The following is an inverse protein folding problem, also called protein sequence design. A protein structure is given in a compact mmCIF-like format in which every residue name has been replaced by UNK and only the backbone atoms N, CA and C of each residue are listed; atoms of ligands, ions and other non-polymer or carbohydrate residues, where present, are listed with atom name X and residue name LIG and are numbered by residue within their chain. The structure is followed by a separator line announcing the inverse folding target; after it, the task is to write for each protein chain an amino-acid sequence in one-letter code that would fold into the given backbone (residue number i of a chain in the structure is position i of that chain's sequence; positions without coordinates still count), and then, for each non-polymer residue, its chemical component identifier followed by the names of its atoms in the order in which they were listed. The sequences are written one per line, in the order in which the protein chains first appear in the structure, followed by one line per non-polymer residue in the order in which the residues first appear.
data_IF_193959275407
#
_entry.id   IF_193959275407
#
_cell.length_a   1.000
_cell.length_b   1.000
_cell.length_c   1.000
_cell.angle_alpha   90.00
_cell.angle_beta   90.00
_cell.angle_gamma   90.00
#
_symmetry.space_group_name_H-M   'P 1'
#
loop_
_entity.id
_entity.type
_entity.pdbx_description
1 polymer ?
#
# COMPACT_ATOMS: atom_id res chain seq x y z
N UNK A 1 35.69 -91.21 -10.20
CA UNK A 1 34.81 -89.50 -10.94
C UNK A 1 34.94 -88.66 -9.89
N UNK A 2 36.20 -87.65 -10.15
CA UNK A 2 36.49 -86.81 -9.39
C UNK A 2 36.28 -85.51 -10.41
N UNK A 3 35.28 -84.24 -10.08
CA UNK A 3 35.39 -82.98 -10.73
C UNK A 3 35.20 -82.15 -9.60
N UNK A 4 36.58 -81.36 -9.00
CA UNK A 4 36.90 -80.54 -8.10
C UNK A 4 36.39 -78.92 -9.53
N UNK A 5 35.79 -78.08 -8.96
CA UNK A 5 35.74 -77.19 -9.58
C UNK A 5 36.94 -75.89 -8.59
N UNK A 6 37.27 -75.20 -9.22
CA UNK A 6 38.14 -74.33 -9.47
C UNK A 6 37.38 -72.91 -9.32
N UNK A 7 37.11 -72.33 -8.19
CA UNK A 7 37.13 -71.17 -7.58
C UNK A 7 37.57 -70.23 -8.39
N UNK A 8 37.63 -68.86 -9.25
CA UNK A 8 38.25 -68.10 -9.76
C UNK A 8 38.08 -66.73 -8.22
N UNK A 9 39.55 -66.84 -7.81
CA UNK A 9 39.33 -65.30 -6.89
C UNK A 9 39.47 -64.31 -8.02
N UNK A 10 38.10 -63.77 -8.02
CA UNK A 10 38.48 -62.30 -9.09
C UNK A 10 38.33 -61.47 -7.62
N UNK A 11 39.18 -60.16 -8.13
CA UNK A 11 39.40 -58.99 -7.05
C UNK A 11 38.46 -58.11 -7.36
N UNK A 12 37.75 -57.32 -6.54
CA UNK A 12 36.53 -56.63 -7.10
C UNK A 12 37.50 -54.96 -6.81
N UNK A 13 36.73 -54.32 -8.11
CA UNK A 13 37.10 -53.08 -8.62
C UNK A 13 37.51 -52.14 -7.45
N UNK A 14 37.85 -51.50 -6.89
CA UNK A 14 38.17 -50.32 -5.50
C UNK A 14 37.49 -49.26 -5.90
N UNK A 15 36.27 -49.23 -5.08
CA UNK A 15 34.92 -48.61 -5.17
C UNK A 15 35.91 -46.90 -4.59
N UNK A 16 35.59 -45.88 -5.00
CA UNK A 16 36.27 -44.72 -5.50
C UNK A 16 35.63 -43.96 -3.85
N UNK A 17 36.27 -43.46 -3.32
CA UNK A 17 36.39 -42.37 -1.90
C UNK A 17 35.36 -41.78 -2.40
N UNK A 18 34.39 -42.07 -1.79
CA UNK A 18 33.41 -40.56 -1.44
C UNK A 18 34.03 -39.19 -1.13
N UNK A 19 33.84 -38.42 -1.61
CA UNK A 19 34.13 -37.43 -2.50
C UNK A 19 33.35 -36.39 -0.87
N UNK A 20 34.55 -36.13 -0.15
CA UNK A 20 33.66 -35.36 0.89
C UNK A 20 32.91 -34.17 0.58
N UNK A 21 32.02 -34.10 1.87
CA UNK A 21 30.82 -33.15 1.42
C UNK A 21 31.61 -31.79 2.00
N UNK A 22 31.24 -30.92 1.22
CA UNK A 22 31.83 -29.37 1.10
C UNK A 22 30.94 -28.70 2.15
N UNK A 23 31.52 -27.97 3.60
CA UNK A 23 31.02 -27.90 4.55
C UNK A 23 30.36 -26.67 4.72
N UNK A 24 28.89 -27.04 5.53
CA UNK A 24 27.84 -25.65 5.98
C UNK A 24 27.35 -24.36 5.76
N UNK A 25 28.63 -23.82 4.67
CA UNK A 25 28.61 -22.09 4.51
C UNK A 25 27.41 -21.66 3.81
N UNK A 26 26.83 -22.59 2.95
CA UNK A 26 25.23 -22.65 2.46
C UNK A 26 24.63 -22.33 3.69
N UNK A 27 24.51 -23.30 4.94
CA UNK A 27 23.32 -22.97 5.71
C UNK A 27 23.36 -21.75 6.01
N UNK A 28 24.57 -20.88 6.89
CA UNK A 28 24.56 -19.29 7.58
C UNK A 28 24.02 -18.63 6.76
N UNK A 29 24.01 -18.73 5.31
CA UNK A 29 23.72 -17.16 4.09
C UNK A 29 22.40 -17.39 4.18
N UNK A 30 21.88 -19.04 3.77
CA UNK A 30 20.55 -19.16 3.76
C UNK A 30 19.53 -18.16 5.17
N UNK A 31 19.57 -19.15 6.37
CA UNK A 31 19.48 -18.59 7.62
C UNK A 31 19.57 -17.78 7.85
N UNK A 32 20.41 -16.45 7.44
CA UNK A 32 20.42 -15.33 7.94
C UNK A 32 19.52 -14.32 7.02
N UNK A 33 19.27 -14.79 5.52
CA UNK A 33 17.91 -14.63 4.67
C UNK A 33 16.74 -14.59 5.28
N UNK A 34 16.52 -15.74 5.87
CA UNK A 34 15.17 -16.75 6.37
C UNK A 34 15.28 -15.38 8.19
N UNK A 35 15.74 -15.20 8.61
CA UNK A 35 16.06 -14.57 9.45
C UNK A 35 15.74 -13.26 9.12
N UNK A 36 16.42 -12.25 7.95
CA UNK A 36 15.88 -11.24 7.63
C UNK A 36 14.30 -11.29 6.73
N UNK A 37 13.89 -12.48 6.48
CA UNK A 37 12.61 -12.31 5.66
C UNK A 37 11.84 -12.15 6.47
N UNK A 38 12.03 -13.39 8.17
CA UNK A 38 10.90 -13.23 8.76
C UNK A 38 10.56 -12.07 9.57
N UNK A 39 11.75 -11.39 9.75
CA UNK A 39 12.26 -10.17 10.84
C UNK A 39 11.24 -8.51 9.91
N UNK A 40 10.97 -8.88 8.48
CA UNK A 40 10.77 -8.05 7.65
C UNK A 40 9.08 -8.61 7.97
N UNK A 41 8.46 -9.64 7.97
CA UNK A 41 7.33 -10.07 8.08
C UNK A 41 7.01 -9.53 9.44
N UNK A 42 7.93 -9.59 10.48
CA UNK A 42 7.06 -9.46 12.00
C UNK A 42 6.39 -7.73 12.10
N UNK A 43 6.88 -7.13 10.78
CA UNK A 43 5.55 -5.72 10.85
C UNK A 43 4.65 -5.50 9.81
N UNK A 44 4.57 -6.91 9.44
CA UNK A 44 3.74 -6.91 8.26
C UNK A 44 3.59 -6.54 6.85
N UNK A 45 3.17 -6.58 5.82
CA UNK A 45 2.54 -6.14 4.89
C UNK A 45 3.36 -4.29 4.33
N UNK A 46 4.07 -3.89 3.82
CA UNK A 46 5.17 -2.75 3.46
C UNK A 46 3.58 -1.66 2.95
N UNK A 47 3.29 -0.91 4.08
CA UNK A 47 2.55 0.41 4.21
C UNK A 47 2.00 0.92 2.16
N UNK A 48 2.99 0.88 2.16
CA UNK A 48 3.68 1.75 0.58
C UNK A 48 2.67 0.91 -0.43
N UNK A 49 3.23 -0.19 -0.78
CA UNK A 49 2.49 -1.54 -1.36
C UNK A 49 0.97 -1.59 -1.35
N UNK A 50 0.26 -1.65 -0.24
CA UNK A 50 -0.92 -1.67 0.43
C UNK A 50 -1.82 -0.50 -0.40
N UNK A 51 -1.01 0.68 -0.56
CA UNK A 51 -1.62 2.05 -0.58
C UNK A 51 -1.11 2.03 -2.46
N UNK A 52 -0.63 1.34 -2.93
CA UNK A 52 0.12 1.22 -4.74
C UNK A 52 -1.33 0.47 -4.81
N UNK A 53 -1.30 -1.18 -4.29
CA UNK A 53 -2.46 -1.34 -4.76
C UNK A 53 -3.64 -1.55 -5.02
N UNK A 54 -3.99 -0.68 -3.72
CA UNK A 54 -5.71 -0.51 -3.42
C UNK A 54 -5.76 0.90 -4.80
N UNK A 55 -5.03 1.97 -4.69
CA UNK A 55 -4.70 2.95 -6.11
C UNK A 55 -4.92 2.20 -7.29
N UNK A 56 -4.61 0.92 -7.79
CA UNK A 56 -4.72 0.14 -8.96
C UNK A 56 -6.20 -0.77 -8.52
N UNK A 57 -6.49 -0.86 -7.43
CA UNK A 57 -7.88 -1.52 -7.45
C UNK A 57 -8.88 -0.63 -7.87
N UNK A 58 -8.63 0.52 -7.27
CA UNK A 58 -9.74 1.48 -7.76
C UNK A 58 -9.75 2.36 -8.79
N UNK A 59 -8.69 2.21 -9.81
CA UNK A 59 -8.45 2.31 -10.99
C UNK A 59 -9.51 1.30 -12.00
N UNK A 60 -9.30 -0.28 -11.40
CA UNK A 60 -9.93 -0.99 -12.25
C UNK A 60 -11.67 -0.75 -13.00
N UNK A 61 -12.31 -0.27 -11.96
CA UNK A 61 -13.56 0.31 -12.10
C UNK A 61 -13.97 1.29 -12.90
N UNK A 62 -12.54 2.02 -13.27
CA UNK A 62 -12.99 3.49 -14.41
C UNK A 62 -12.54 3.12 -15.86
N UNK A 63 -13.86 2.70 -16.45
CA UNK A 63 -13.38 2.60 -18.16
C UNK A 63 -12.61 3.29 -18.33
N UNK A 64 -11.64 3.12 -19.25
CA UNK A 64 -10.91 4.69 -19.57
C UNK A 64 -11.67 5.48 -20.26
N UNK A 65 -12.26 6.37 -19.44
CA UNK A 65 -13.12 7.46 -19.92
C UNK A 65 -11.89 8.59 -20.01
N UNK A 66 -10.57 8.34 -20.59
CA UNK A 66 -10.58 8.79 -21.89
C UNK A 66 -12.08 8.47 -23.12
N UNK A 67 -12.82 9.35 -23.01
CA UNK A 67 -14.18 8.68 -22.94
C UNK A 67 -14.47 8.49 -24.61
N UNK A 68 -14.34 6.96 -25.23
CA UNK A 68 -14.28 7.22 -26.13
C UNK A 68 -15.48 8.35 -27.54
N UNK A 69 -16.14 8.52 -26.96
CA UNK A 69 -17.19 9.72 -27.45
C UNK A 69 -16.31 11.22 -27.89
N UNK A 70 -14.89 11.76 -26.72
CA UNK A 70 -14.22 12.52 -26.96
C UNK A 70 -12.93 12.40 -27.75
N UNK A 71 -12.80 11.03 -27.94
CA UNK A 71 -11.83 10.51 -29.11
C UNK A 71 -12.68 10.83 -30.25
N UNK A 72 -13.54 10.35 -30.49
CA UNK A 72 -14.72 10.69 -31.54
C UNK A 72 -14.97 11.98 -31.97
N UNK A 73 -15.24 12.31 -30.85
CA UNK A 73 -15.37 14.22 -31.29
C UNK A 73 -14.37 14.69 -31.76
N UNK A 74 -13.12 14.06 -31.20
CA UNK A 74 -11.99 15.05 -31.75
C UNK A 74 -11.52 14.64 -33.19
N UNK A 75 -11.66 13.26 -33.64
CA UNK A 75 -11.68 12.77 -34.89
C UNK A 75 -12.95 13.46 -35.72
N UNK A 76 -14.06 13.15 -35.49
CA UNK A 76 -14.97 13.99 -36.55
C UNK A 76 -14.71 15.15 -36.89
N UNK A 77 -13.96 16.46 -35.71
CA UNK A 77 -14.07 17.68 -35.55
C UNK A 77 -12.27 17.62 -36.73
N UNK A 78 -11.29 16.73 -36.68
CA UNK A 78 -10.61 17.12 -37.56
C UNK A 78 -10.75 16.50 -39.19
N UNK A 79 -12.32 15.38 -38.70
CA UNK A 79 -12.45 15.13 -40.33
C UNK A 79 -13.25 15.88 -40.98
N UNK A 80 -14.15 16.89 -40.39
CA UNK A 80 -15.03 17.59 -40.78
C UNK A 80 -14.38 19.25 -41.15
N UNK A 81 -13.34 19.36 -40.09
CA UNK A 81 -12.06 20.25 -40.86
C UNK A 81 -12.01 20.14 -42.37
N UNK A 82 -11.31 18.52 -42.33
CA UNK A 82 -10.61 18.64 -43.72
C UNK A 82 -11.63 18.43 -45.07
N UNK A 83 -12.61 18.28 -44.44
CA UNK A 83 -14.00 18.41 -45.68
C UNK A 83 -14.55 19.64 -45.63
N UNK A 84 -14.20 20.40 -44.71
CA UNK A 84 -14.92 22.22 -45.22
C UNK A 84 -13.89 23.19 -45.97
N UNK A 85 -12.07 22.79 -46.17
CA UNK A 85 -11.29 22.71 -46.90
C UNK A 85 -11.74 22.69 -47.93
N UNK A 86 -12.17 21.37 -48.91
CA UNK A 86 -12.31 20.75 -49.98
C UNK A 86 -13.76 21.70 -50.50
N UNK A 87 -14.41 22.05 -49.34
CA UNK A 87 -16.31 22.47 -50.14
C UNK A 87 -16.24 23.80 -50.03
N UNK A 88 -15.58 24.55 -48.97
CA UNK A 88 -15.68 26.02 -49.01
C UNK A 88 -17.07 26.77 -48.50
N UNK A 89 -17.64 25.45 -47.33
CA UNK A 89 -18.61 25.73 -46.89
C UNK A 89 -18.93 26.51 -45.50
N UNK A 90 -19.01 27.62 -45.14
CA UNK A 90 -18.56 28.50 -44.33
C UNK A 90 -19.76 27.84 -43.16
N UNK A 91 -20.84 27.39 -43.12
CA UNK A 91 -21.57 26.52 -41.79
C UNK A 91 -20.74 25.58 -41.48
N UNK A 92 -20.04 24.38 -42.06
CA UNK A 92 -19.67 23.19 -41.49
C UNK A 92 -18.39 23.79 -40.60
N UNK A 93 -17.81 24.45 -41.02
CA UNK A 93 -16.20 24.99 -40.58
C UNK A 93 -16.45 24.94 -38.83
N UNK A 94 -17.93 26.28 -38.57
CA UNK A 94 -18.25 26.60 -37.16
C UNK A 94 -18.55 25.22 -36.13
N UNK A 95 -19.32 24.02 -36.96
CA UNK A 95 -19.68 22.92 -36.04
C UNK A 95 -17.92 22.30 -36.01
N UNK A 96 -17.72 22.73 -36.63
CA UNK A 96 -16.47 21.06 -36.57
C UNK A 96 -15.15 22.13 -35.22
N UNK A 97 -15.20 23.67 -35.09
CA UNK A 97 -14.54 24.44 -34.17
C UNK A 97 -15.39 24.00 -32.85
N UNK A 98 -16.71 24.16 -32.76
CA UNK A 98 -17.51 23.77 -31.36
C UNK A 98 -16.88 22.36 -30.70
N UNK A 99 -17.01 21.17 -31.88
CA UNK A 99 -16.71 20.03 -31.67
C UNK A 99 -15.10 19.79 -30.93
N UNK A 100 -14.37 20.42 -31.89
CA UNK A 100 -12.90 20.33 -31.33
C UNK A 100 -12.74 20.78 -29.66
N UNK A 101 -13.58 22.39 -29.81
CA UNK A 101 -13.08 23.20 -28.74
C UNK A 101 -13.58 22.54 -27.29
N UNK A 102 -14.97 22.07 -27.85
CA UNK A 102 -15.72 21.32 -26.55
C UNK A 102 -15.00 19.78 -26.36
N UNK A 103 -14.70 19.35 -27.13
CA UNK A 103 -13.51 18.14 -26.57
C UNK A 103 -12.37 18.10 -26.20
N UNK A 104 -11.59 19.32 -26.52
CA UNK A 104 -10.08 19.14 -25.93
C UNK A 104 -10.51 20.19 -24.38
N UNK A 105 -11.54 20.87 -24.35
CA UNK A 105 -12.03 21.43 -23.09
C UNK A 105 -12.50 20.22 -22.01
N UNK A 106 -13.14 19.01 -22.36
CA UNK A 106 -13.20 17.83 -21.57
C UNK A 106 -11.95 17.53 -21.52
N UNK A 107 -11.39 17.21 -22.84
CA UNK A 107 -9.94 16.31 -22.50
C UNK A 107 -8.94 17.26 -21.01
N UNK A 108 -9.09 18.73 -21.53
CA UNK A 108 -7.83 19.31 -20.34
C UNK A 108 -9.14 19.32 -18.96
N UNK A 109 -10.17 19.30 -18.75
CA UNK A 109 -10.66 19.33 -17.66
C UNK A 109 -10.54 17.64 -16.57
N UNK A 110 -10.42 16.59 -17.83
CA UNK A 110 -10.45 15.50 -17.52
C UNK A 110 -8.78 15.21 -17.14
N UNK A 111 -7.76 16.08 -17.50
CA UNK A 111 -6.61 16.38 -17.22
C UNK A 111 -6.40 17.22 -15.88
N UNK A 112 -7.12 17.78 -15.46
CA UNK A 112 -6.78 18.70 -14.70
C UNK A 112 -7.32 18.32 -13.43
N UNK A 113 -8.29 17.36 -13.89
CA UNK A 113 -9.16 16.67 -12.41
C UNK A 113 -7.73 15.37 -12.41
N UNK A 114 -6.86 15.11 -12.92
CA UNK A 114 -5.58 13.89 -12.53
C UNK A 114 -4.65 14.92 -12.26
N UNK A 115 -4.28 15.96 -12.66
CA UNK A 115 -2.89 16.86 -12.03
C UNK A 115 -3.36 17.57 -10.74
N UNK A 116 -4.95 17.81 -10.51
CA UNK A 116 -4.82 18.04 -9.10
C UNK A 116 -4.94 17.17 -8.19
N UNK A 117 -5.12 15.80 -8.33
CA UNK A 117 -5.26 14.33 -7.47
C UNK A 117 -3.19 13.83 -7.16
N UNK A 118 -2.27 14.72 -7.96
CA UNK A 118 -1.10 13.66 -8.38
C UNK A 118 -0.15 14.78 -6.78
N UNK A 119 -0.76 15.89 -6.07
CA UNK A 119 0.13 16.38 -4.94
C UNK A 119 0.15 15.73 -4.15
N UNK A 120 -1.04 15.80 -3.48
CA UNK A 120 -1.43 15.04 -2.38
C UNK A 120 -1.11 13.72 -1.79
N UNK A 121 -1.33 13.01 -2.91
CA UNK A 121 -1.20 11.60 -2.57
C UNK A 121 0.34 11.10 -2.77
N UNK A 122 1.09 11.73 -3.65
CA UNK A 122 2.39 11.03 -4.03
C UNK A 122 3.13 11.31 -2.44
N UNK A 123 2.56 12.82 -2.11
CA UNK A 123 3.66 12.71 -0.95
C UNK A 123 3.10 12.31 0.31
N UNK A 124 2.11 11.32 0.45
CA UNK A 124 1.59 10.27 1.63
C UNK A 124 2.48 8.99 1.26
N UNK A 125 2.11 8.74 -0.43
CA UNK A 125 3.06 7.22 -0.95
C UNK A 125 4.28 7.10 -0.07
N UNK A 126 5.25 8.61 -0.57
CA UNK A 126 6.89 8.27 -0.49
C UNK A 126 6.85 8.61 1.56
N UNK A 127 6.27 9.38 1.76
CA UNK A 127 6.27 9.41 3.41
C UNK A 127 5.83 8.24 4.00
N UNK A 128 5.00 7.02 3.25
CA UNK A 128 4.79 5.71 4.06
C UNK A 128 5.73 4.70 3.29
N UNK A 129 6.81 5.37 2.36
CA UNK A 129 7.92 4.64 2.35
C UNK A 129 9.11 4.35 2.86
N UNK A 130 9.17 5.75 3.07
CA UNK A 130 10.27 6.07 4.12
C UNK A 130 9.80 5.13 5.63
N UNK A 131 8.33 5.55 5.93
CA UNK A 131 8.22 5.04 7.03
C UNK A 131 8.33 3.40 7.30
N UNK A 132 7.89 2.72 6.04
CA UNK A 132 8.57 1.27 5.86
C UNK A 132 10.29 0.67 6.12
N UNK A 133 10.62 1.52 5.41
CA UNK A 133 11.90 1.72 5.97
C UNK A 133 12.66 1.46 7.35
N UNK A 134 12.27 2.95 7.68
CA UNK A 134 12.36 3.07 9.08
C UNK A 134 11.82 1.71 9.94
N UNK A 135 11.03 1.53 9.96
CA UNK A 135 10.39 0.32 10.67
C UNK A 135 10.88 -0.59 10.50
N UNK A 136 11.10 -1.23 9.21
CA UNK A 136 12.24 -2.42 9.16
C UNK A 136 13.87 -2.09 9.73
N UNK A 137 14.16 -1.11 9.86
CA UNK A 137 15.24 -1.07 11.00
C UNK A 137 14.72 -0.79 12.31
N UNK A 138 14.22 -0.50 12.77
CA UNK A 138 13.65 -0.69 14.20
C UNK A 138 13.13 -2.01 14.80
N UNK A 139 12.40 -2.82 13.71
CA UNK A 139 11.54 -3.97 14.52
C UNK A 139 12.47 -4.67 14.94
N UNK A 140 13.61 -5.39 14.94
CA UNK A 140 14.63 -6.38 15.79
C UNK A 140 14.98 -5.57 16.99
N UNK A 141 14.56 -4.49 17.51
CA UNK A 141 14.90 -3.74 18.74
C UNK A 141 13.48 -3.68 19.34
N UNK A 142 12.54 -3.73 18.77
CA UNK A 142 10.84 -3.52 19.39
C UNK A 142 10.37 -5.05 20.07
N UNK A 143 9.76 -4.82 21.41
CA UNK A 143 9.20 -5.76 21.96
C UNK A 143 8.23 -6.57 20.79
N UNK A 144 8.04 -8.19 21.07
CA UNK A 144 7.55 -8.76 20.28
C UNK A 144 5.92 -8.30 19.92
N UNK A 145 5.75 -7.96 21.18
CA UNK A 145 3.98 -7.57 21.13
C UNK A 145 3.97 -6.21 20.73
N UNK A 146 4.82 -5.38 20.77
CA UNK A 146 4.83 -4.10 20.12
C UNK A 146 4.92 -4.00 18.55
N UNK A 147 5.61 -5.38 17.65
CA UNK A 147 5.53 -5.58 16.99
C UNK A 147 4.75 -6.08 16.19
N UNK A 148 3.99 -6.80 17.14
CA UNK A 148 2.58 -7.18 16.57
C UNK A 148 1.75 -6.30 16.63
N UNK A 149 0.83 -5.20 17.25
CA UNK A 149 0.36 -3.68 17.61
C UNK A 149 0.93 -3.28 15.79
N UNK A 150 2.29 -2.91 16.54
CA UNK A 150 2.01 -2.41 14.73
C UNK A 150 1.77 -2.99 13.45
N UNK A 151 2.14 -3.96 13.26
CA UNK A 151 1.09 -4.93 12.30
C UNK A 151 0.41 -4.13 11.70
N UNK A 152 -0.06 -4.73 13.00
CA UNK A 152 -1.97 -4.26 13.36
C UNK A 152 -2.44 -2.60 12.73
N UNK A 153 -1.41 -1.94 13.40
CA UNK A 153 -1.71 -0.26 13.05
C UNK A 153 -1.54 0.05 11.80
N UNK A 154 -0.44 -0.83 11.03
CA UNK A 154 -0.24 -0.71 9.54
C UNK A 154 -1.35 -0.69 8.65
N UNK A 155 -1.92 -1.94 8.73
CA UNK A 155 -3.25 -2.75 8.43
C UNK A 155 -4.07 -1.14 8.50
N UNK A 156 -4.36 -1.04 9.62
CA UNK A 156 -5.38 -0.24 9.99
C UNK A 156 -5.64 1.54 8.91
N UNK A 157 -3.93 1.60 8.86
CA UNK A 157 -3.76 2.67 8.36
C UNK A 157 -3.59 2.65 6.88
N UNK A 158 -3.16 1.79 6.29
CA UNK A 158 -3.39 1.75 4.80
C UNK A 158 -4.83 1.51 4.67
N UNK A 159 -6.12 1.27 5.35
CA UNK A 159 -7.26 0.99 5.19
C UNK A 159 -7.37 2.44 5.76
N UNK A 160 -7.06 4.14 6.60
CA UNK A 160 -7.70 4.92 6.68
C UNK A 160 -6.96 5.66 5.16
N UNK A 161 -5.82 5.34 4.77
CA UNK A 161 -4.97 5.95 3.65
C UNK A 161 -6.29 5.73 2.39
N UNK A 162 -6.53 4.44 1.99
CA UNK A 162 -7.71 4.60 1.32
C UNK A 162 -8.94 5.20 0.87
N UNK A 163 -9.54 5.16 2.01
CA UNK A 163 -10.32 6.22 2.71
C UNK A 163 -10.28 7.67 2.10
N UNK A 164 -9.30 8.08 2.86
CA UNK A 164 -8.69 9.59 2.21
C UNK A 164 -8.36 9.58 0.75
N UNK A 165 -8.17 8.38 0.11
CA UNK A 165 -7.48 9.07 -1.28
C UNK A 165 -8.86 8.67 -2.23
N UNK A 166 -10.11 8.63 -1.51
CA UNK A 166 -11.57 8.45 -1.83
C UNK A 166 -11.76 9.61 -1.68
N UNK A 167 -11.98 10.89 -2.76
CA UNK A 167 -12.74 12.44 -2.22
C UNK A 167 -14.19 12.50 -2.09
N UNK A 168 -14.79 11.01 -2.20
CA UNK A 168 -15.96 11.32 -1.83
C UNK A 168 -16.33 10.86 -0.03
N UNK A 169 -15.19 10.04 0.15
CA UNK A 169 -15.55 9.17 1.63
C UNK A 169 -14.86 9.85 2.35
N UNK A 170 -13.47 10.71 1.71
CA UNK A 170 -12.95 12.04 2.62
C UNK A 170 -13.81 13.14 3.09
N UNK A 171 -14.97 13.58 1.99
CA UNK A 171 -15.55 14.68 2.50
C UNK A 171 -16.34 14.63 3.56
N UNK A 172 -16.52 12.99 4.20
CA UNK A 172 -17.49 12.74 5.67
C UNK A 172 -16.52 12.68 6.34
N UNK A 173 -15.00 12.61 6.57
CA UNK A 173 -13.97 12.35 7.75
C UNK A 173 -13.86 14.12 7.70
N UNK A 174 -13.88 14.45 8.91
CA UNK A 174 -13.62 15.93 9.44
C UNK A 174 -11.72 16.11 9.18
N UNK A 175 -11.41 17.09 8.57
CA UNK A 175 -10.24 17.38 8.58
C UNK A 175 -9.06 17.48 9.00
N UNK A 176 -9.51 17.82 10.68
CA UNK A 176 -8.38 17.05 11.53
C UNK A 176 -7.96 15.82 12.28
N UNK A 177 -9.02 14.83 11.53
CA UNK A 177 -8.87 13.55 11.39
C UNK A 177 -8.08 13.18 9.79
N UNK A 178 -8.08 13.81 8.86
CA UNK A 178 -7.38 13.72 7.91
C UNK A 178 -6.13 13.81 7.87
N UNK A 179 -5.62 15.30 8.88
CA UNK A 179 -4.65 15.77 8.78
C UNK A 179 -3.84 15.11 10.22
N UNK A 180 -4.35 14.68 10.84
CA UNK A 180 -3.73 12.98 11.86
C UNK A 180 -3.98 12.12 11.15
N UNK A 181 -3.75 11.46 9.95
CA UNK A 181 -3.80 10.54 9.23
C UNK A 181 -2.52 10.25 8.67
N UNK A 182 -2.09 11.81 7.77
CA UNK A 182 -1.20 12.38 7.46
C UNK A 182 0.13 11.77 8.54
N UNK A 183 -0.32 12.75 9.58
CA UNK A 183 1.03 12.95 10.92
C UNK A 183 1.11 11.86 11.21
N UNK A 184 0.68 11.13 11.45
CA UNK A 184 0.45 9.33 11.89
C UNK A 184 1.95 8.67 11.05
N UNK A 185 1.74 8.54 9.68
CA UNK A 185 2.79 8.62 8.54
C UNK A 185 4.09 8.88 9.03
N UNK A 186 4.10 10.06 8.55
CA UNK A 186 5.05 11.57 8.78
C UNK A 186 5.89 11.54 9.88
N UNK A 187 5.01 11.90 11.25
CA UNK A 187 6.07 12.57 12.88
C UNK A 187 5.28 11.23 13.44
N UNK A 188 4.02 11.10 13.43
CA UNK A 188 3.98 10.66 15.20
C UNK A 188 4.42 9.21 15.35
N UNK A 189 4.16 8.57 14.72
CA UNK A 189 5.03 6.75 14.27
C UNK A 189 6.26 6.76 14.70
N UNK A 190 7.09 7.32 13.59
CA UNK A 190 8.24 7.33 13.73
C UNK A 190 9.34 7.79 14.83
N UNK A 191 8.08 8.90 15.28
CA UNK A 191 9.03 9.83 16.82
C UNK A 191 8.80 9.01 17.87
N UNK A 192 7.47 8.30 17.98
CA UNK A 192 7.54 7.29 18.82
C UNK A 192 8.01 6.17 19.12
N UNK A 193 8.91 5.38 18.13
CA UNK A 193 9.31 4.41 17.94
C UNK A 193 10.82 5.02 18.55
N UNK A 194 11.43 6.41 18.17
CA UNK A 194 12.64 6.94 18.29
C UNK A 194 12.95 7.24 19.94
N UNK A 195 11.28 7.58 20.39
CA UNK A 195 11.80 7.63 21.86
C UNK A 195 11.41 6.82 22.94
N UNK A 196 11.28 6.06 22.13
CA UNK A 196 10.98 4.67 22.89
C UNK A 196 12.17 3.67 22.67
N UNK A 197 12.93 3.54 21.84
CA UNK A 197 14.23 2.97 21.50
C UNK A 197 15.29 4.09 22.51
N UNK A 198 15.30 5.51 22.40
CA UNK A 198 16.18 6.23 23.27
C UNK A 198 15.96 5.84 24.84
N UNK A 199 14.72 5.76 25.20
CA UNK A 199 14.44 5.59 26.75
C UNK A 199 14.84 4.27 27.12
N UNK A 200 14.72 2.94 26.41
CA UNK A 200 14.93 1.77 27.11
C UNK A 200 16.46 1.96 27.04
N UNK A 201 17.42 2.19 25.21
CA UNK A 201 18.93 2.49 25.30
C UNK A 201 19.25 3.05 26.54
N UNK A 202 18.82 4.34 27.22
CA UNK A 202 18.78 4.82 28.54
C UNK A 202 18.93 4.13 29.74
N UNK A 203 17.73 3.43 29.99
CA UNK A 203 16.96 2.25 31.06
C UNK A 203 17.86 1.51 31.15
N UNK A 204 18.89 1.05 30.25
CA UNK A 204 19.79 -0.17 30.45
C UNK A 204 20.59 -0.58 31.85
N UNK A 205 19.99 -1.25 32.51
CA UNK A 205 20.16 -1.21 33.85
C UNK A 205 19.76 -0.53 35.09
N UNK A 206 18.40 -0.03 34.83
CA UNK A 206 18.11 0.87 35.57
C UNK A 206 16.85 0.14 35.76
N UNK A 207 16.81 -0.15 37.66
CA UNK A 207 15.43 -0.68 37.99
C UNK A 207 14.37 0.68 37.90
N UNK A 208 13.32 0.25 37.04
CA UNK A 208 11.72 1.34 36.73
C UNK A 208 11.38 1.11 38.14
N UNK A 209 10.94 2.28 38.85
CA UNK A 209 10.62 2.28 40.05
C UNK A 209 9.04 2.30 40.20
N UNK A 210 8.98 1.09 41.78
CA UNK A 210 7.44 0.67 41.72
C UNK A 210 6.18 2.01 41.11
N UNK A 211 5.22 1.39 40.10
CA UNK A 211 4.29 2.46 40.12
C UNK A 211 4.22 3.06 38.67
N UNK A 212 5.34 3.19 38.28
CA UNK A 212 6.10 3.40 36.82
C UNK A 212 5.53 2.72 36.12
N UNK A 213 5.26 2.95 34.62
CA UNK A 213 5.04 2.66 33.45
C UNK A 213 6.78 1.82 33.26
N UNK A 214 6.36 0.79 32.16
CA UNK A 214 8.19 -0.04 31.75
C UNK A 214 7.71 1.13 30.38
N UNK A 215 8.88 1.42 30.25
CA UNK A 215 9.07 1.71 28.62
C UNK A 215 8.12 0.96 27.53
N UNK A 216 8.42 -0.58 27.87
CA UNK A 216 7.34 -1.29 26.95
C UNK A 216 6.16 -1.03 26.67
N UNK A 217 5.15 -0.81 27.92
CA UNK A 217 4.25 -0.85 28.27
C UNK A 217 3.54 0.77 27.71
N UNK A 218 4.74 1.97 27.89
CA UNK A 218 4.34 3.21 27.39
C UNK A 218 4.34 3.05 25.77
N UNK A 219 4.91 2.40 25.32
CA UNK A 219 4.71 2.21 23.48
C UNK A 219 3.48 1.83 23.01
N UNK A 220 3.39 0.13 24.14
CA UNK A 220 2.43 -0.49 23.70
C UNK A 220 0.73 0.28 24.00
N UNK A 221 0.75 1.27 24.86
CA UNK A 221 -0.51 2.44 25.29
C UNK A 221 -0.03 3.53 24.00
N UNK A 222 0.56 3.66 24.07
CA UNK A 222 0.76 5.01 22.53
C UNK A 222 0.18 4.20 21.52
N UNK A 223 0.54 2.92 20.76
CA UNK A 223 0.52 2.49 19.50
C UNK A 223 -1.26 2.28 19.62
N UNK A 224 -1.85 1.63 20.92
CA UNK A 224 -3.50 1.05 21.33
C UNK A 224 -4.12 2.67 20.98
N UNK A 225 -3.60 3.46 21.71
CA UNK A 225 -4.28 5.05 21.04
C UNK A 225 -4.32 5.68 19.41
N UNK A 226 -3.53 5.46 18.86
CA UNK A 226 -3.66 5.70 17.42
C UNK A 226 -4.08 4.95 16.79
N UNK A 227 -4.14 3.98 17.37
CA UNK A 227 -4.60 2.63 16.70
C UNK A 227 -6.35 2.81 17.08
N UNK A 228 -7.17 2.63 18.10
CA UNK A 228 -8.34 3.42 18.27
C UNK A 228 -8.84 4.50 17.26
N UNK A 229 -7.99 5.44 17.41
CA UNK A 229 -8.56 6.65 16.60
C UNK A 229 -8.22 6.73 15.36
N UNK A 230 -7.63 5.71 14.57
CA UNK A 230 -7.05 5.34 13.10
C UNK A 230 -8.63 4.23 13.32
N UNK A 231 -8.93 3.57 13.92
CA UNK A 231 -10.55 3.00 13.25
C UNK A 231 -12.21 4.30 13.66
N UNK A 232 -11.56 5.17 14.48
CA UNK A 232 -12.77 6.40 14.52
C UNK A 232 -12.78 6.47 12.78
N UNK A 233 -11.37 6.84 12.09
CA UNK A 233 -11.66 7.19 11.33
C UNK A 233 -12.36 6.44 10.09
N UNK A 234 -12.05 5.10 10.49
CA UNK A 234 -12.90 3.95 9.42
C UNK A 234 -14.11 3.86 9.51
N UNK A 235 -14.50 3.88 10.88
CA UNK A 235 -16.51 3.90 11.12
C UNK A 235 -16.70 5.74 11.31
N UNK A 236 -16.57 6.41 10.89
CA UNK A 236 -16.54 7.28 10.58
C UNK A 236 -17.15 7.10 9.11
N UNK A 237 -16.16 7.06 8.35
CA UNK A 237 -16.31 6.38 6.56
C UNK A 237 -17.27 5.92 6.62
N UNK A 238 -17.60 4.51 7.36
CA UNK A 238 -18.40 3.58 6.97
C UNK A 238 -20.23 3.88 7.47
N UNK A 239 -20.49 4.67 8.48
CA UNK A 239 -21.52 5.41 9.29
C UNK A 239 -21.76 5.70 7.96
N UNK A 240 -21.39 6.50 6.93
CA UNK A 240 -21.91 7.18 6.01
C UNK A 240 -21.98 6.42 4.89
N UNK A 241 -21.73 5.32 4.56
CA UNK A 241 -22.08 4.27 3.82
C UNK A 241 -23.42 3.38 4.01
N UNK A 242 -23.38 3.36 5.06
CA UNK A 242 -24.72 2.88 5.79
C UNK A 242 -25.88 3.76 5.57
N UNK A 243 -25.90 5.21 5.89
CA UNK A 243 -26.41 5.97 5.89
C UNK A 243 -27.07 6.29 4.36
N UNK A 244 -26.35 6.71 3.45
CA UNK A 244 -26.73 6.40 2.15
C UNK A 244 -27.74 5.06 1.59
N UNK A 245 -26.69 3.94 1.92
CA UNK A 245 -27.90 2.91 1.58
C UNK A 245 -29.39 2.98 2.61
N UNK A 246 -29.13 3.48 3.46
CA UNK A 246 -31.00 3.33 3.76
C UNK A 246 -31.82 4.83 3.39
N UNK A 247 -31.05 5.15 3.61
CA UNK A 247 -31.73 6.45 1.99
C UNK A 247 -32.31 5.86 0.94
N UNK A 248 -31.39 5.54 0.43
CA UNK A 248 -31.52 4.70 -1.32
C UNK A 248 -33.22 3.73 -1.16
N UNK A 249 -33.18 3.13 0.24
CA UNK A 249 -34.08 1.98 0.51
C UNK A 249 -35.53 2.60 0.82
N UNK A 250 -35.30 3.95 1.40
CA UNK A 250 -36.58 5.02 2.09
C UNK A 250 -37.34 5.19 0.30
N UNK A 251 -36.06 5.95 0.12
CA UNK A 251 -36.37 6.39 -1.74
C UNK A 251 -37.28 5.59 -2.34
N UNK A 252 -36.92 4.26 -2.03
CA UNK A 252 -37.31 3.07 -3.45
C UNK A 252 -38.85 2.65 -2.86
N UNK A 253 -39.09 2.50 -1.47
CA UNK A 253 -40.54 2.41 -0.70
C UNK A 253 -41.10 3.50 -1.02
N UNK A 254 -40.77 4.52 -1.11
CA UNK A 254 -42.02 5.85 -1.57
C UNK A 254 -42.13 5.99 -2.73
N UNK A 255 -42.17 5.14 -3.48
CA UNK A 255 -41.86 5.06 -4.98
C UNK A 255 -42.80 3.97 -5.39
N UNK A 256 -43.03 2.98 -4.26
CA UNK A 256 -44.26 2.24 -4.93
C UNK A 256 -45.56 2.63 -4.22
#
# INVERSE_FOLDING_TARGET
MADQKKWVSGSLPKRGSARAAKPAAYGAAVTERLLRTQQRRAVGRPLATAIEHEADAGRGLRPALLSIPGLIAIAIGVLGGLLATVQASLPLAGVAIVAFAGGLGLVMRARAARCGRSGKGADISRDAAKLDTFLAQVAPRLPHDAARSLAGLKETLARAVDVLANEQKALVVPVEEQFFVREVIARYLPDMCRHYLSVRDASKGLSVRPGEKTPDESLQNQLDVLHGRLRKVLELAAADEVRKLANHETFINSKR
#
